data_IF_552736430760
#
_entry.id   IF_552736430760
#
_cell.length_a   1.000
_cell.length_b   1.000
_cell.length_c   1.000
_cell.angle_alpha   90.00
_cell.angle_beta   90.00
_cell.angle_gamma   90.00
#
_symmetry.space_group_name_H-M   'P 1'
#
loop_
_entity.id
_entity.type
_entity.pdbx_description
1 polymer ?
#
# COMPACT_ATOMS: atom_id res chain seq x y z
N UNK A 1 -23.85 0.75 5.56
CA UNK A 1 -22.68 -0.18 5.28
C UNK A 1 -21.25 0.52 4.24
N UNK A 2 -20.55 0.85 5.39
CA UNK A 2 -19.33 1.82 4.67
C UNK A 2 -18.05 -0.02 4.01
N UNK A 3 -19.00 0.25 2.88
CA UNK A 3 -17.42 -0.50 1.99
C UNK A 3 -15.98 -0.51 2.51
N UNK A 4 -15.68 -1.59 3.21
CA UNK A 4 -14.28 -2.05 3.62
C UNK A 4 -13.68 -1.52 2.61
N UNK A 5 -12.65 -0.52 2.47
CA UNK A 5 -12.05 0.47 1.87
C UNK A 5 -9.96 -0.10 2.24
N UNK A 6 -9.30 -0.66 1.40
CA UNK A 6 -8.05 -0.80 1.48
C UNK A 6 -6.98 0.27 0.43
N UNK A 7 -5.89 0.51 1.02
CA UNK A 7 -5.33 0.98 0.58
C UNK A 7 -3.88 0.82 0.37
N UNK A 8 -2.89 1.01 -0.79
CA UNK A 8 -1.62 0.49 -0.73
C UNK A 8 -0.36 1.33 -0.45
N UNK A 9 -0.10 1.61 0.59
CA UNK A 9 0.83 2.42 0.81
C UNK A 9 2.57 2.26 0.74
N UNK A 10 3.28 3.28 0.39
CA UNK A 10 4.87 2.63 0.71
C UNK A 10 5.39 2.80 1.86
N UNK A 11 6.23 2.19 2.56
CA UNK A 11 6.81 2.24 3.89
C UNK A 11 8.36 3.22 3.78
N UNK A 12 8.42 3.29 2.31
CA UNK A 12 9.59 4.12 2.43
C UNK A 12 9.79 5.89 2.73
N UNK A 13 10.32 5.69 3.93
CA UNK A 13 10.15 7.46 4.63
C UNK A 13 10.84 8.11 3.47
N UNK A 14 10.64 8.25 2.35
CA UNK A 14 11.35 9.60 1.47
C UNK A 14 11.26 11.05 2.52
N UNK A 15 12.27 10.97 2.92
CA UNK A 15 12.68 12.40 3.73
C UNK A 15 13.22 12.82 2.23
N UNK A 16 11.86 14.01 2.07
CA UNK A 16 12.55 14.83 1.18
C UNK A 16 11.97 14.51 -0.34
N UNK A 17 11.18 14.49 -0.32
CA UNK A 17 10.54 14.32 -1.78
C UNK A 17 9.90 15.55 -2.24
N UNK A 18 9.83 16.57 -3.00
CA UNK A 18 9.14 17.62 -3.54
C UNK A 18 8.00 17.23 -4.25
N UNK A 19 8.13 15.81 -4.61
CA UNK A 19 6.96 15.02 -5.92
C UNK A 19 6.18 14.80 -5.30
N UNK A 20 4.77 14.84 -5.29
CA UNK A 20 3.33 14.59 -4.75
C UNK A 20 3.41 13.26 -4.41
N UNK A 21 2.85 12.62 -3.06
CA UNK A 21 3.44 11.35 -2.89
C UNK A 21 2.76 10.52 -3.88
N UNK A 22 3.67 9.46 -4.07
CA UNK A 22 2.83 8.43 -5.53
C UNK A 22 2.34 7.55 -4.80
N UNK A 23 1.22 7.96 -4.15
CA UNK A 23 0.07 7.58 -3.24
C UNK A 23 -0.49 7.24 -4.47
N UNK A 24 -0.52 5.56 -4.60
CA UNK A 24 -1.31 4.96 -5.08
C UNK A 24 -2.65 4.90 -4.98
N UNK A 25 -3.32 5.84 -4.93
CA UNK A 25 -4.76 6.57 -4.34
C UNK A 25 -5.25 5.43 -4.61
N UNK A 26 -5.46 4.34 -5.08
CA UNK A 26 -6.17 3.44 -5.40
C UNK A 26 -6.89 2.89 -4.43
N UNK A 27 -8.09 2.81 -4.21
CA UNK A 27 -9.07 2.63 -3.30
C UNK A 27 -9.50 1.30 -3.41
N UNK A 28 -9.02 -0.07 -2.93
CA UNK A 28 -9.70 -1.29 -3.20
C UNK A 28 -11.02 -1.56 -2.32
N UNK A 29 -11.72 -1.82 -2.65
CA UNK A 29 -13.01 -2.48 -1.90
C UNK A 29 -12.79 -3.43 -1.17
N UNK A 30 -11.70 -4.63 -2.09
CA UNK A 30 -11.65 -6.08 -1.54
C UNK A 30 -9.94 -6.37 -0.94
N UNK A 31 -9.58 -6.72 0.06
CA UNK A 31 -8.26 -7.01 0.83
C UNK A 31 -7.54 -8.13 -0.07
N UNK A 32 -8.11 -9.06 -0.48
CA UNK A 32 -7.21 -9.77 -1.39
C UNK A 32 -6.78 -8.99 -2.83
N UNK A 33 -7.64 -8.83 -3.51
CA UNK A 33 -8.03 -7.60 -4.66
C UNK A 33 -6.30 -6.48 -4.26
N UNK A 34 -6.32 -5.84 -3.10
CA UNK A 34 -5.44 -4.98 -2.46
C UNK A 34 -4.06 -5.33 -2.27
N UNK A 35 -3.75 -7.37 -1.91
CA UNK A 35 -2.76 -7.13 -1.76
C UNK A 35 -2.15 -8.11 -3.40
N UNK A 36 -2.73 -8.41 -3.93
CA UNK A 36 -2.44 -9.12 -5.23
C UNK A 36 -1.56 -8.11 -6.27
N UNK A 37 -2.39 -6.37 -5.90
CA UNK A 37 -1.81 -5.62 -6.60
C UNK A 37 -0.95 -5.31 -5.70
N UNK A 38 -0.70 -4.93 -4.68
CA UNK A 38 0.72 -4.87 -3.65
C UNK A 38 1.94 -5.91 -3.89
N UNK A 39 1.78 -7.04 -4.46
CA UNK A 39 2.39 -8.30 -4.46
C UNK A 39 2.96 -8.19 -5.84
N UNK A 40 2.38 -7.79 -6.84
CA UNK A 40 2.21 -7.96 -8.27
C UNK A 40 3.48 -6.33 -8.28
N UNK A 41 3.44 -5.27 -7.54
CA UNK A 41 4.22 -4.50 -7.59
C UNK A 41 5.66 -4.39 -6.77
N UNK A 42 5.56 -5.91 -6.24
CA UNK A 42 7.10 -5.84 -5.63
C UNK A 42 8.03 -6.59 -6.63
N UNK A 43 7.61 -6.91 -7.67
CA UNK A 43 8.35 -7.13 -9.05
C UNK A 43 9.30 -6.03 -9.43
N UNK A 44 8.91 -5.14 -9.02
CA UNK A 44 9.74 -3.28 -9.26
C UNK A 44 10.90 -3.88 -7.72
N UNK A 45 12.20 -3.99 -8.41
CA UNK A 45 13.08 -3.74 -7.45
C UNK A 45 13.50 -2.68 -6.71
N UNK A 46 12.70 -1.33 -7.32
CA UNK A 46 12.63 0.18 -6.74
C UNK A 46 11.33 0.17 -5.81
N UNK A 47 10.40 -1.16 -4.98
CA UNK A 47 9.49 -0.86 -4.81
C UNK A 47 9.73 -1.87 -3.26
N UNK A 48 10.89 -1.35 -2.44
CA UNK A 48 11.15 -2.34 -1.37
C UNK A 48 10.06 -1.01 -0.04
N UNK A 49 9.41 -1.81 0.62
CA UNK A 49 8.29 -1.77 1.31
C UNK A 49 7.08 -1.51 1.13
N UNK A 50 6.04 -1.97 0.66
CA UNK A 50 4.90 -1.56 0.34
C UNK A 50 4.15 -2.46 1.50
N UNK A 51 2.82 -1.98 1.94
CA UNK A 51 2.25 -2.30 2.22
C UNK A 51 0.29 -1.64 2.52
N UNK A 52 -0.31 -2.61 2.74
CA UNK A 52 -2.03 -2.63 2.49
C UNK A 52 -2.57 -2.16 4.26
N UNK A 53 -3.28 -1.26 4.13
CA UNK A 53 -3.96 -0.30 4.91
C UNK A 53 -5.31 -0.53 4.97
N UNK A 54 -6.05 -0.90 5.80
CA UNK A 54 -7.43 -1.18 5.72
C UNK A 54 -7.78 0.73 6.34
N UNK A 55 -8.50 1.23 5.29
CA UNK A 55 -8.64 2.47 5.48
C UNK A 55 -9.86 3.36 6.88
N UNK A 56 -10.94 2.29 7.44
CA UNK A 56 -11.56 2.69 7.99
C UNK A 56 -11.04 2.25 9.56
N UNK A 57 -10.09 1.32 9.85
CA UNK A 57 -9.37 1.03 10.88
C UNK A 57 -7.75 1.68 11.23
N UNK A 58 -7.41 1.79 10.13
CA UNK A 58 -6.13 2.11 10.05
C UNK A 58 -4.99 1.32 9.98
N UNK A 59 -5.51 -0.77 9.82
CA UNK A 59 -5.09 -1.43 10.67
C UNK A 59 -4.20 -1.73 8.96
N UNK A 60 -3.29 -2.22 9.15
CA UNK A 60 -1.82 -2.99 8.34
C UNK A 60 -2.56 -4.49 8.28
N UNK A 61 -2.85 -4.98 6.71
CA UNK A 61 -3.52 -6.64 6.99
C UNK A 61 -2.37 -6.99 5.98
N UNK A 62 -1.67 -6.54 5.33
CA UNK A 62 -0.04 -6.96 4.57
C UNK A 62 0.83 -5.66 4.48
N UNK A 63 2.03 -6.20 5.08
CA UNK A 63 3.73 -5.29 4.50
C UNK A 63 4.21 -6.35 3.78
N UNK A 64 5.35 -5.99 3.22
CA UNK A 64 6.28 -6.41 2.87
C UNK A 64 7.32 -5.68 3.84
N UNK A 65 8.23 -6.36 4.67
CA UNK A 65 9.31 -6.21 5.57
C UNK A 65 10.43 -6.49 4.10
N UNK A 66 11.82 -5.89 3.81
CA UNK A 66 12.95 -6.41 3.31
C UNK A 66 13.67 -6.51 4.96
N UNK A 67 14.12 -7.71 4.62
CA UNK A 67 15.04 -8.43 6.04
C UNK A 67 16.63 -8.12 5.30
#
# INVERSE_FOLDING_TARGET
MASAQFRIERSDPLRGSLLPPASLQQLYTSQSLAVAVAVKSLTDPTRQDIRVVHVPTGEIVFQTSTH
#
